data_IF_224072588716
#
_entry.id   IF_224072588716
#
_cell.length_a   1.000
_cell.length_b   1.000
_cell.length_c   1.000
_cell.angle_alpha   90.00
_cell.angle_beta   90.00
_cell.angle_gamma   90.00
#
_symmetry.space_group_name_H-M   'P 1'
#
loop_
_entity.id
_entity.type
_entity.pdbx_description
1 polymer ?
#
# COMPACT_ATOMS: atom_id res chain seq x y z
N UNK A 1 10.52 0.21 11.70
CA UNK A 1 9.29 -1.12 11.22
C UNK A 1 10.03 -2.26 10.98
N UNK A 2 9.77 -3.54 10.81
CA UNK A 2 10.69 -5.17 10.53
C UNK A 2 9.84 -5.37 9.09
N UNK A 3 10.68 -5.00 7.87
CA UNK A 3 10.65 -5.51 6.73
C UNK A 3 10.18 -7.33 6.68
N UNK A 4 9.42 -7.67 6.03
CA UNK A 4 9.48 -8.86 5.24
C UNK A 4 9.78 -9.13 3.99
N UNK A 5 10.82 -9.33 3.42
CA UNK A 5 11.24 -9.57 2.40
C UNK A 5 10.94 -11.19 2.27
N UNK A 6 10.31 -10.93 0.41
CA UNK A 6 9.59 -12.17 0.06
C UNK A 6 10.04 -12.20 -1.30
N UNK A 7 9.53 -12.92 -2.15
CA UNK A 7 9.88 -13.15 -3.25
C UNK A 7 8.32 -12.64 -4.26
N UNK A 8 8.46 -11.63 -4.82
CA UNK A 8 6.88 -10.99 -5.33
C UNK A 8 6.50 -12.24 -6.31
N UNK A 9 7.44 -12.83 -7.49
CA UNK A 9 6.99 -14.43 -8.51
C UNK A 9 6.43 -15.10 -7.96
N UNK A 10 6.99 -15.55 -6.68
CA UNK A 10 6.35 -16.38 -5.74
C UNK A 10 4.93 -16.24 -5.26
N UNK A 11 5.23 -14.78 -4.42
CA UNK A 11 3.74 -14.37 -3.99
C UNK A 11 2.34 -14.79 -5.08
N UNK A 12 2.65 -14.22 -6.14
CA UNK A 12 1.45 -14.31 -7.21
C UNK A 12 1.02 -15.84 -7.20
N UNK A 13 2.36 -16.88 -7.95
CA UNK A 13 1.79 -18.13 -7.76
C UNK A 13 0.96 -18.97 -6.18
N UNK A 14 1.40 -18.24 -5.34
CA UNK A 14 0.78 -18.48 -3.39
C UNK A 14 -1.03 -17.58 -4.16
N UNK A 15 -1.47 -16.62 -4.05
CA UNK A 15 -2.37 -15.63 -4.32
C UNK A 15 -3.54 -16.20 -5.51
N UNK A 16 -2.60 -16.97 -7.09
CA UNK A 16 -3.57 -17.90 -7.90
C UNK A 16 -3.99 -18.85 -7.19
N UNK A 17 -3.17 -19.94 -6.60
CA UNK A 17 -3.93 -21.17 -5.75
C UNK A 17 -4.53 -20.73 -4.66
N UNK A 18 -4.89 -19.90 -3.74
CA UNK A 18 -5.62 -19.60 -2.92
C UNK A 18 -7.16 -19.38 -3.49
N UNK A 19 -6.76 -18.30 -4.59
CA UNK A 19 -8.31 -17.59 -5.23
C UNK A 19 -8.77 -18.96 -5.84
N UNK A 20 -8.02 -20.05 -7.03
CA UNK A 20 -8.47 -21.22 -7.20
C UNK A 20 -9.23 -22.59 -6.62
N UNK A 21 -8.51 -22.41 -5.19
CA UNK A 21 -8.75 -23.48 -4.30
C UNK A 21 -9.53 -23.10 -3.56
N UNK A 22 -10.31 -21.90 -3.44
CA UNK A 22 -11.62 -20.96 -2.90
C UNK A 22 -12.77 -21.03 -4.28
N UNK A 23 -12.44 -21.65 -5.30
CA UNK A 23 -13.45 -21.26 -6.03
C UNK A 23 -14.21 -20.01 -6.61
N UNK A 24 -13.03 -19.09 -6.13
CA UNK A 24 -13.61 -17.23 -7.02
C UNK A 24 -12.82 -17.54 -8.22
N UNK A 25 -13.84 -17.52 -9.25
CA UNK A 25 -14.07 -16.74 -10.59
C UNK A 25 -13.18 -15.48 -10.32
N UNK A 26 -12.30 -15.13 -10.44
CA UNK A 26 -11.20 -13.98 -11.16
C UNK A 26 -11.18 -13.76 -12.35
N UNK A 27 -10.51 -12.59 -12.90
CA UNK A 27 -10.20 -12.16 -14.66
C UNK A 27 -9.31 -11.20 -14.61
N UNK A 28 -8.35 -11.53 -15.04
CA UNK A 28 -7.26 -10.92 -15.06
C UNK A 28 -7.32 -10.13 -16.53
N UNK A 29 -6.69 -9.10 -16.98
CA UNK A 29 -7.00 -8.09 -18.04
C UNK A 29 -7.87 -7.50 -17.93
N UNK A 30 -8.95 -7.12 -17.12
CA UNK A 30 -10.76 -6.53 -16.84
C UNK A 30 -10.06 -5.23 -16.36
N UNK A 31 -10.65 -4.58 -16.94
CA UNK A 31 -11.01 -2.67 -16.67
C UNK A 31 -12.38 -2.81 -16.52
N UNK A 32 -12.47 -2.08 -15.42
CA UNK A 32 -13.75 -1.36 -14.74
C UNK A 32 -13.86 -0.81 -15.30
N UNK A 33 -15.00 -0.03 -16.42
CA UNK A 33 -15.44 1.13 -17.20
C UNK A 33 -16.46 2.00 -16.89
N UNK A 34 -17.43 1.69 -15.98
CA UNK A 34 -18.70 2.47 -15.50
C UNK A 34 -19.16 1.36 -14.35
N UNK A 35 -19.71 2.20 -13.79
CA UNK A 35 -20.63 1.65 -12.94
C UNK A 35 -22.09 2.25 -12.25
N UNK A 36 -23.00 1.79 -12.88
CA UNK A 36 -24.48 2.33 -12.31
C UNK A 36 -25.04 1.37 -11.30
N UNK A 37 -25.51 2.75 -10.59
CA UNK A 37 -26.30 2.51 -9.34
C UNK A 37 -28.07 2.12 -9.74
N UNK A 38 -28.50 0.86 -9.34
CA UNK A 38 -29.20 0.45 -9.91
C UNK A 38 -30.95 1.00 -8.55
N UNK A 39 -32.35 1.53 -8.76
CA UNK A 39 -32.95 1.50 -7.64
C UNK A 39 -32.96 0.02 -6.81
N UNK A 40 -32.76 -0.88 -6.79
CA UNK A 40 -33.04 -2.01 -6.34
C UNK A 40 -32.06 -2.37 -5.60
N UNK A 41 -31.18 -1.80 -4.85
CA UNK A 41 -30.08 -2.37 -4.44
C UNK A 41 -29.08 -3.16 -5.09
N UNK A 42 -29.12 -2.93 -6.21
CA UNK A 42 -28.03 -3.58 -7.45
C UNK A 42 -26.90 -2.69 -7.92
N UNK A 43 -25.84 -2.85 -8.18
CA UNK A 43 -24.90 -2.38 -8.60
C UNK A 43 -24.53 -3.17 -10.06
N UNK A 44 -24.70 -2.50 -11.27
CA UNK A 44 -24.27 -3.02 -12.37
C UNK A 44 -22.41 -2.66 -12.49
N UNK A 45 -21.89 -3.43 -12.73
CA UNK A 45 -20.36 -2.79 -13.48
C UNK A 45 -20.48 -2.98 -14.61
N UNK A 46 -19.67 -2.18 -15.44
CA UNK A 46 -19.59 -2.77 -16.94
C UNK A 46 -18.20 -2.61 -16.87
N UNK A 47 -17.13 -3.71 -17.31
CA UNK A 47 -16.23 -3.85 -17.82
C UNK A 47 -15.63 -4.15 -19.53
N UNK A 48 -14.26 -3.55 -19.48
CA UNK A 48 -14.09 -4.20 -20.90
C UNK A 48 -12.77 -5.08 -20.69
N UNK A 49 -12.66 -5.92 -21.88
CA UNK A 49 -11.42 -7.08 -22.09
C UNK A 49 -10.80 -7.34 -23.27
N UNK A 50 -9.98 -7.70 -23.76
CA UNK A 50 -10.22 -8.47 -24.93
C UNK A 50 -10.95 -9.49 -25.76
N UNK A 51 -12.56 -9.65 -24.91
CA UNK A 51 -13.44 -10.63 -25.56
C UNK A 51 -13.99 -9.16 -26.09
N UNK A 52 -13.97 -8.45 -25.14
CA UNK A 52 -14.88 -7.15 -25.67
C UNK A 52 -16.20 -6.38 -24.38
N UNK A 53 -17.20 -6.14 -24.09
CA UNK A 53 -17.63 -5.50 -23.12
C UNK A 53 -18.85 -6.33 -22.61
N UNK A 54 -18.41 -6.29 -21.05
CA UNK A 54 -19.64 -7.04 -20.11
C UNK A 54 -19.84 -6.28 -19.10
N UNK A 55 -20.96 -7.29 -18.58
CA UNK A 55 -21.22 -6.50 -17.44
C UNK A 55 -21.38 -7.49 -16.10
N UNK A 56 -21.28 -7.00 -15.11
CA UNK A 56 -21.81 -7.98 -13.73
C UNK A 56 -22.82 -7.23 -12.79
N UNK A 57 -23.70 -7.94 -12.33
CA UNK A 57 -24.80 -6.82 -11.37
C UNK A 57 -24.33 -8.40 -10.14
N UNK A 58 -24.12 -6.91 -9.41
CA UNK A 58 -23.82 -7.35 -8.05
C UNK A 58 -24.51 -6.93 -6.97
N UNK A 59 -24.56 -7.91 -6.09
CA UNK A 59 -25.58 -7.52 -5.01
C UNK A 59 -24.85 -6.57 -3.36
N UNK A 60 -23.44 -7.00 -3.85
CA UNK A 60 -22.55 -6.05 -2.70
C UNK A 60 -20.70 -6.19 -3.59
N UNK A 61 -20.38 -5.03 -3.39
CA UNK A 61 -19.20 -4.42 -3.90
C UNK A 61 -17.87 -4.24 -3.18
N UNK A 62 -16.74 -4.71 -3.34
CA UNK A 62 -15.34 -4.11 -2.65
C UNK A 62 -14.85 -3.65 -4.20
N UNK A 63 -14.36 -2.12 -3.56
CA UNK A 63 -13.91 -1.28 -3.98
C UNK A 63 -12.30 -1.43 -3.60
N UNK A 64 -11.59 -2.52 -4.45
CA UNK A 64 -9.82 -2.82 -4.24
C UNK A 64 -9.28 -2.57 -5.38
N UNK A 65 -9.37 -1.25 -6.19
CA UNK A 65 -8.62 -0.46 -7.00
C UNK A 65 -7.23 0.10 -6.75
N UNK A 66 -7.77 0.49 -5.29
CA UNK A 66 -6.56 1.28 -4.66
C UNK A 66 -6.48 3.01 -4.76
N UNK A 67 -7.41 3.33 -6.38
CA UNK A 67 -7.58 4.27 -6.96
C UNK A 67 -9.14 4.88 -6.89
N UNK A 68 -9.73 4.61 -6.04
CA UNK A 68 -11.41 4.43 -5.63
C UNK A 68 -12.07 4.69 -7.32
N UNK A 69 -11.57 3.45 -7.83
CA UNK A 69 -12.44 3.63 -9.44
C UNK A 69 -13.73 3.49 -9.61
N UNK A 70 -14.39 2.39 -8.40
CA UNK A 70 -15.53 1.98 -8.40
C UNK A 70 -16.68 2.72 -7.75
N UNK A 71 -15.89 4.01 -6.53
CA UNK A 71 -16.83 4.77 -5.71
C UNK A 71 -16.79 6.41 -6.82
N UNK A 72 -15.60 6.37 -7.64
CA UNK A 72 -15.59 7.65 -8.45
C UNK A 72 -16.57 7.30 -9.18
N UNK A 73 -16.94 6.26 -10.19
CA UNK A 73 -17.70 5.79 -11.42
C UNK A 73 -19.05 5.69 -10.80
N UNK A 74 -19.11 5.24 -9.35
CA UNK A 74 -20.50 5.40 -8.59
C UNK A 74 -20.69 6.76 -7.84
N UNK A 75 -20.57 8.27 -8.77
CA UNK A 75 -20.83 9.14 -7.72
C UNK A 75 -20.59 9.24 -6.28
N UNK A 76 -19.83 8.51 -5.56
CA UNK A 76 -19.53 8.41 -4.10
C UNK A 76 -18.79 9.52 -4.47
N UNK A 77 -18.62 10.46 -2.44
CA UNK A 77 -18.16 11.40 -2.67
C UNK A 77 -16.73 11.10 -1.97
N UNK A 78 -15.59 11.61 -2.65
CA UNK A 78 -14.19 11.11 -2.06
C UNK A 78 -13.07 12.82 -1.87
N UNK A 79 -12.35 12.74 -1.23
CA UNK A 79 -11.13 13.55 -1.11
C UNK A 79 -9.95 13.35 -2.41
N UNK A 80 -9.81 14.18 -3.46
CA UNK A 80 -8.84 13.60 -4.06
C UNK A 80 -7.49 14.40 -4.03
N UNK A 81 -6.40 13.83 -3.72
CA UNK A 81 -5.03 13.82 -3.45
C UNK A 81 -4.30 14.79 -4.19
N UNK A 82 -3.85 15.96 -3.78
CA UNK A 82 -3.36 17.32 -4.42
C UNK A 82 -4.15 18.22 -3.43
N UNK A 83 -5.18 18.24 -3.29
CA UNK A 83 -6.41 19.09 -3.14
C UNK A 83 -6.31 20.19 -1.93
N UNK A 84 -6.02 19.48 -0.87
CA UNK A 84 -6.22 20.10 0.38
C UNK A 84 -4.45 20.10 0.81
N UNK A 85 -3.55 18.97 0.23
CA UNK A 85 -2.70 18.89 0.81
C UNK A 85 -1.74 18.35 -0.46
N UNK A 86 -0.43 18.51 -0.60
CA UNK A 86 0.59 17.86 -1.22
C UNK A 86 0.41 16.58 -1.77
N UNK A 87 0.19 16.22 -2.96
CA UNK A 87 0.29 14.73 -3.39
C UNK A 87 1.24 13.93 -2.82
N UNK A 88 1.28 13.05 -2.28
CA UNK A 88 2.69 12.04 -2.18
C UNK A 88 3.50 11.60 -3.14
N UNK A 89 4.86 11.75 -3.68
CA UNK A 89 5.42 11.04 -4.46
C UNK A 89 5.02 10.04 -5.34
N UNK A 90 4.75 9.67 -6.29
CA UNK A 90 5.37 8.50 -7.01
C UNK A 90 6.41 8.21 -7.45
N UNK A 91 6.56 6.31 -7.59
CA UNK A 91 7.96 6.14 -7.43
C UNK A 91 7.96 4.92 -8.71
N UNK A 92 8.96 4.96 -9.10
CA UNK A 92 8.90 3.49 -10.11
C UNK A 92 10.42 2.80 -9.25
N UNK A 93 10.13 1.67 -8.71
CA UNK A 93 10.97 0.84 -7.93
C UNK A 93 11.66 0.30 -9.55
N UNK A 94 12.53 -0.36 -8.50
CA UNK A 94 13.54 -1.21 -9.72
C UNK A 94 13.87 -2.39 -8.74
N UNK A 95 14.64 -2.75 -9.69
CA UNK A 95 15.46 -4.41 -8.71
C UNK A 95 16.88 -4.47 -9.59
N UNK A 96 17.86 -5.03 -9.20
CA UNK A 96 18.81 -4.78 -9.55
C UNK A 96 19.97 -6.31 -8.99
N UNK A 97 20.48 -7.24 -10.01
CA UNK A 97 21.02 -8.18 -9.85
C UNK A 97 22.80 -7.74 -9.25
N UNK A 98 23.51 -9.28 -9.49
CA UNK A 98 25.62 -8.44 -9.38
C UNK A 98 25.94 -7.52 -8.12
N UNK A 99 25.10 -7.78 -7.19
CA UNK A 99 25.58 -6.69 -6.18
C UNK A 99 26.40 -7.74 -4.90
N UNK A 100 27.25 -7.36 -4.65
CA UNK A 100 28.14 -7.86 -3.69
C UNK A 100 28.30 -7.20 -2.40
N UNK A 101 26.87 -8.16 -1.64
CA UNK A 101 26.55 -7.27 -0.09
C UNK A 101 27.95 -7.52 1.05
N UNK A 102 28.50 -8.05 1.03
CA UNK A 102 29.57 -8.27 1.93
C UNK A 102 30.79 -7.11 1.85
N UNK A 103 31.08 -7.24 0.24
CA UNK A 103 31.85 -5.85 0.28
C UNK A 103 30.73 -4.68 0.84
N UNK A 104 29.68 -4.39 0.03
CA UNK A 104 28.85 -3.24 0.33
C UNK A 104 29.20 -3.01 2.40
N UNK A 105 28.60 -4.23 2.94
CA UNK A 105 28.42 -4.02 4.31
C UNK A 105 30.18 -3.43 4.84
N UNK A 106 31.07 -3.95 4.40
CA UNK A 106 32.48 -3.91 4.97
C UNK A 106 32.95 -2.57 4.39
N UNK A 107 32.33 -1.62 3.81
CA UNK A 107 32.18 -0.90 3.24
C UNK A 107 31.73 0.51 3.76
N UNK A 108 30.90 -0.06 4.73
CA UNK A 108 30.00 1.22 5.59
C UNK A 108 28.37 0.84 5.26
N UNK A 109 28.13 -0.17 4.99
CA UNK A 109 26.90 -0.17 4.22
C UNK A 109 25.55 1.29 4.26
N UNK A 110 24.58 0.99 4.32
CA UNK A 110 23.26 1.84 4.74
C UNK A 110 24.19 3.41 4.70
N UNK A 111 24.97 3.43 5.74
CA UNK A 111 25.32 4.66 5.97
C UNK A 111 26.37 5.38 5.61
N UNK A 112 27.14 4.83 4.78
CA UNK A 112 27.92 4.81 3.16
C UNK A 112 27.26 5.84 2.36
N UNK A 113 26.27 4.28 1.84
CA UNK A 113 25.25 4.89 0.87
C UNK A 113 24.94 6.07 1.18
N UNK A 114 24.18 6.93 2.27
CA UNK A 114 23.81 7.75 2.62
C UNK A 114 24.70 9.24 2.16
N UNK A 115 25.69 9.08 2.74
CA UNK A 115 26.92 9.70 2.67
C UNK A 115 27.40 9.81 1.08
N UNK A 116 27.36 9.59 0.85
CA UNK A 116 27.59 9.10 -0.86
C UNK A 116 26.27 10.48 -1.87
N UNK A 117 25.02 9.38 -1.68
CA UNK A 117 24.03 10.21 -2.27
C UNK A 117 24.14 11.17 -1.92
N UNK A 118 24.26 11.82 -0.58
CA UNK A 118 24.11 13.24 -0.39
C UNK A 118 25.25 14.10 -1.28
N UNK A 119 26.53 13.28 -1.16
CA UNK A 119 27.03 13.92 -2.07
C UNK A 119 27.30 14.29 -3.11
N UNK A 120 26.21 13.19 -3.73
CA UNK A 120 26.67 13.38 -5.23
C UNK A 120 25.06 14.17 -5.84
N UNK A 121 24.25 14.40 -4.56
CA UNK A 121 23.13 15.41 -5.13
C UNK A 121 23.72 16.22 -4.98
N UNK A 122 24.27 17.11 -3.98
CA UNK A 122 25.13 18.03 -3.78
C UNK A 122 26.08 18.89 -4.76
N UNK A 123 26.83 17.87 -5.18
CA UNK A 123 27.82 18.46 -5.89
C UNK A 123 27.47 17.92 -7.38
N UNK A 124 25.76 17.67 -7.69
CA UNK A 124 25.31 17.01 -9.00
C UNK A 124 26.32 16.44 -9.93
N UNK A 125 26.99 15.54 -9.32
CA UNK A 125 27.81 14.41 -10.40
C UNK A 125 26.80 13.36 -10.78
N UNK A 126 25.62 13.03 -10.42
CA UNK A 126 24.40 12.48 -10.60
C UNK A 126 23.55 13.29 -10.14
N UNK A 127 22.30 13.10 -11.30
CA UNK A 127 20.88 13.61 -11.52
C UNK A 127 19.80 12.77 -10.62
N UNK A 128 20.47 12.62 -9.24
CA UNK A 128 19.59 11.81 -8.44
C UNK A 128 18.57 13.17 -7.81
N UNK A 129 16.93 12.70 -7.96
CA UNK A 129 16.23 13.48 -7.43
C UNK A 129 15.98 13.72 -5.79
N UNK A 130 16.62 13.25 -5.44
CA UNK A 130 16.69 12.78 -3.78
C UNK A 130 18.01 12.56 -2.73
N UNK A 131 18.62 13.56 -1.96
CA UNK A 131 19.62 12.85 -0.78
C UNK A 131 19.68 12.13 -0.37
N UNK A 132 18.47 10.97 -0.10
CA UNK A 132 18.25 9.78 0.57
C UNK A 132 17.44 8.72 0.14
N UNK A 133 17.86 7.37 -0.34
CA UNK A 133 16.96 6.44 -0.67
C UNK A 133 17.14 5.08 -0.17
N UNK A 134 16.00 3.99 -0.47
CA UNK A 134 16.83 2.79 0.29
C UNK A 134 16.71 2.02 -0.83
N UNK A 135 17.83 0.70 -0.79
CA UNK A 135 17.60 -0.16 -0.89
C UNK A 135 17.86 -1.23 0.09
N UNK A 136 17.46 -2.66 -0.62
CA UNK A 136 17.11 -3.41 0.25
C UNK A 136 17.17 -5.09 -0.54
N UNK A 137 17.75 -5.75 0.04
CA UNK A 137 18.54 -7.06 -0.29
C UNK A 137 17.14 -7.99 -0.29
N UNK A 138 17.09 -8.75 -1.48
CA UNK A 138 15.66 -9.58 -1.74
C UNK A 138 16.17 -11.11 -1.40
N UNK A 139 15.31 -11.75 -1.59
CA UNK A 139 15.06 -13.24 -0.93
C UNK A 139 16.43 -13.98 -2.35
N UNK A 140 16.78 -13.13 -3.54
CA UNK A 140 17.49 -14.08 -4.19
C UNK A 140 18.59 -13.24 -4.03
N UNK A 141 19.55 -13.94 -3.47
CA UNK A 141 21.01 -13.70 -3.66
C UNK A 141 21.68 -12.95 -4.95
N UNK A 142 22.45 -11.95 -4.30
CA UNK A 142 23.05 -11.01 -5.07
C UNK A 142 21.86 -10.10 -5.78
N UNK A 143 20.92 -9.63 -5.73
CA UNK A 143 19.90 -9.06 -5.87
C UNK A 143 19.24 -7.88 -5.04
N UNK A 144 18.75 -6.72 -5.08
CA UNK A 144 18.45 -5.78 -4.38
C UNK A 144 16.88 -5.20 -4.98
N UNK A 145 16.39 -4.69 -4.66
CA UNK A 145 14.64 -3.92 -4.90
C UNK A 145 15.04 -2.41 -4.21
N UNK A 146 14.88 -1.40 -4.82
CA UNK A 146 15.17 -0.37 -4.41
C UNK A 146 13.56 0.83 -4.58
N UNK A 147 13.58 1.40 -3.60
CA UNK A 147 12.74 2.52 -3.52
C UNK A 147 13.49 3.77 -3.58
N UNK A 148 13.84 4.53 -4.41
CA UNK A 148 14.75 5.73 -4.68
C UNK A 148 14.34 6.57 -5.56
N UNK A 149 13.51 6.56 -6.61
CA UNK A 149 13.05 7.29 -7.46
C UNK A 149 11.92 8.09 -6.84
N UNK A 150 11.60 9.58 -6.91
CA UNK A 150 10.78 10.81 -6.75
C UNK A 150 10.20 11.12 -7.87
N UNK A 151 9.15 10.89 -7.88
CA UNK A 151 8.29 12.01 -9.41
C UNK A 151 7.27 12.31 -8.27
N UNK A 152 6.87 13.91 -8.12
CA UNK A 152 6.20 14.64 -7.36
C UNK A 152 5.51 15.51 -8.39
N UNK A 153 4.62 16.36 -8.23
CA UNK A 153 3.57 17.46 -8.63
C UNK A 153 2.80 16.98 -9.90
N UNK A 154 3.05 15.37 -9.87
CA UNK A 154 1.79 15.17 -11.53
C UNK A 154 0.69 14.21 -10.56
N UNK A 155 -0.46 14.19 -11.26
CA UNK A 155 -1.93 14.04 -10.90
C UNK A 155 -2.01 12.35 -11.60
N UNK A 156 -2.14 11.34 -10.84
CA UNK A 156 -1.72 10.47 -11.39
C UNK A 156 -3.17 9.80 -12.11
N UNK A 157 -4.22 10.42 -11.63
CA UNK A 157 -5.55 10.39 -12.48
C UNK A 157 -5.51 11.06 -13.68
N UNK A 158 -4.89 11.60 -14.20
CA UNK A 158 -4.55 12.23 -15.67
C UNK A 158 -3.70 11.93 -16.57
N UNK A 159 -3.90 11.25 -17.31
CA UNK A 159 -3.56 10.56 -18.46
C UNK A 159 -1.84 11.13 -19.08
N UNK A 160 -1.79 12.32 -19.30
CA UNK A 160 -0.74 12.77 -19.66
C UNK A 160 0.44 13.12 -18.91
N UNK A 161 -0.06 13.13 -17.66
CA UNK A 161 0.90 13.42 -16.69
C UNK A 161 1.07 11.78 -15.74
N UNK A 162 0.54 11.32 -15.75
CA UNK A 162 1.01 9.70 -15.52
C UNK A 162 1.79 9.35 -16.63
N UNK A 163 1.71 9.67 -17.57
CA UNK A 163 2.58 8.99 -18.49
C UNK A 163 3.96 9.57 -18.59
N UNK A 164 3.79 10.97 -18.31
CA UNK A 164 4.94 11.61 -17.78
C UNK A 164 5.87 11.12 -16.41
N UNK A 165 5.11 10.97 -15.41
CA UNK A 165 5.81 10.88 -14.52
C UNK A 165 6.38 9.30 -14.67
N UNK A 166 6.00 8.37 -15.41
CA UNK A 166 6.07 6.53 -15.62
C UNK A 166 7.79 7.43 -16.76
N UNK A 167 7.46 8.40 -17.58
CA UNK A 167 8.88 8.76 -18.35
C UNK A 167 10.17 8.90 -17.45
N UNK A 168 9.52 9.54 -16.85
CA UNK A 168 10.78 10.40 -15.63
C UNK A 168 11.08 9.49 -14.69
N UNK A 169 10.36 8.57 -13.97
CA UNK A 169 10.51 7.53 -13.33
C UNK A 169 11.79 6.48 -13.92
N UNK A 170 11.38 6.06 -14.92
CA UNK A 170 12.08 4.73 -15.67
C UNK A 170 13.74 5.81 -16.05
N UNK A 171 13.46 7.10 -16.47
CA UNK A 171 14.93 8.33 -16.44
C UNK A 171 15.88 8.18 -15.09
N UNK A 172 14.86 8.26 -14.27
CA UNK A 172 15.88 8.53 -12.60
C UNK A 172 16.14 6.80 -12.33
N UNK A 173 15.32 6.12 -12.49
CA UNK A 173 15.80 4.65 -12.36
C UNK A 173 17.24 4.09 -12.46
N UNK A 174 16.98 4.61 -14.31
CA UNK A 174 18.83 4.64 -14.75
C UNK A 174 20.20 5.15 -14.44
N UNK A 175 19.33 6.78 -14.03
CA UNK A 175 20.65 7.45 -13.29
C UNK A 175 20.83 6.71 -11.97
N UNK A 176 19.62 6.44 -11.24
CA UNK A 176 20.89 5.69 -9.84
C UNK A 176 21.12 4.65 -10.51
N UNK A 177 21.13 3.62 -11.16
CA UNK A 177 21.83 2.52 -11.47
C UNK A 177 23.20 3.28 -12.02
N UNK A 178 23.51 3.90 -12.56
CA UNK A 178 24.81 4.99 -13.11
C UNK A 178 25.71 5.31 -11.60
N UNK A 179 25.04 5.71 -10.69
CA UNK A 179 25.64 6.05 -9.36
C UNK A 179 25.62 5.06 -8.99
N UNK A 180 25.13 3.66 -8.27
CA UNK A 180 25.44 2.40 -7.76
C UNK A 180 26.46 2.11 -8.54
N UNK A 181 26.04 2.15 -9.54
CA UNK A 181 28.17 1.63 -10.43
C UNK A 181 29.17 2.19 -10.20
N UNK A 182 29.18 3.38 -10.34
CA UNK A 182 30.35 4.88 -9.99
C UNK A 182 30.53 4.52 -8.89
N UNK A 183 30.15 4.75 -7.54
CA UNK A 183 30.13 5.10 -6.35
C UNK A 183 29.73 4.43 -5.87
N UNK A 184 29.23 3.23 -5.25
CA UNK A 184 28.66 2.01 -4.10
C UNK A 184 29.78 0.74 -4.27
N UNK A 185 30.85 0.91 -3.49
CA UNK A 185 31.36 -0.17 -3.26
C UNK A 185 30.68 -1.74 -3.35
N UNK A 186 30.38 -2.69 -4.16
CA UNK A 186 29.96 -4.02 -4.07
C UNK A 186 28.61 -3.94 -5.42
N UNK A 187 28.49 -2.42 -5.80
CA UNK A 187 27.64 -2.43 -7.01
C UNK A 187 28.27 -2.28 -8.13
N UNK A 188 29.62 -2.73 -8.43
CA UNK A 188 30.36 -1.93 -9.81
C UNK A 188 29.76 -3.17 -10.69
N UNK A 189 29.81 -3.86 -10.83
CA UNK A 189 28.84 -5.01 -11.82
C UNK A 189 27.34 -5.13 -11.61
N UNK A 190 26.72 -4.54 -10.89
CA UNK A 190 25.19 -4.26 -11.23
C UNK A 190 24.97 -3.74 -11.65
N UNK A 191 23.29 -4.90 -12.13
CA UNK A 191 22.56 -3.96 -13.50
C UNK A 191 20.89 -4.37 -12.61
N UNK A 192 20.24 -3.00 -13.43
CA UNK A 192 18.82 -3.01 -13.33
C UNK A 192 18.68 -4.47 -14.26
N UNK A 193 17.74 -5.30 -13.66
CA UNK A 193 16.71 -6.55 -14.18
C UNK A 193 15.46 -6.34 -14.69
N UNK A 194 15.32 -5.39 -13.78
CA UNK A 194 13.46 -4.89 -14.06
C UNK A 194 13.01 -3.79 -13.29
N UNK A 195 12.00 -3.35 -13.76
CA UNK A 195 11.69 -1.88 -13.33
C UNK A 195 9.94 -2.47 -12.84
N UNK A 196 9.43 -1.62 -11.97
CA UNK A 196 7.93 -1.72 -11.99
C UNK A 196 7.12 -1.71 -13.06
N UNK A 197 5.86 -2.67 -12.99
CA UNK A 197 5.09 -2.79 -14.17
C UNK A 197 4.94 -1.68 -14.64
N UNK A 198 3.94 -0.71 -13.72
CA UNK A 198 3.93 0.74 -14.16
C UNK A 198 4.60 1.22 -12.63
N UNK A 199 4.19 2.96 -12.78
CA UNK A 199 4.70 3.39 -11.60
C UNK A 199 4.13 3.53 -10.46
N UNK A 200 5.00 3.12 -9.29
CA UNK A 200 4.07 3.02 -7.80
C UNK A 200 3.14 4.70 -7.53
N UNK A 201 1.79 4.87 -7.78
CA UNK A 201 0.89 5.53 -7.21
C UNK A 201 0.73 4.91 -5.47
N UNK A 202 0.68 6.01 -4.70
CA UNK A 202 0.90 5.94 -3.65
C UNK A 202 -0.39 6.24 -2.61
N UNK A 203 -1.01 7.54 -3.39
CA UNK A 203 -2.39 8.07 -3.77
C UNK A 203 -3.25 8.85 -4.47
N UNK A 204 -4.59 8.34 -4.50
CA UNK A 204 -5.18 9.25 -5.82
C UNK A 204 -6.45 10.02 -5.16
N UNK A 205 -7.33 9.05 -4.96
CA UNK A 205 -8.75 9.42 -4.12
C UNK A 205 -8.73 8.62 -3.00
N UNK A 206 -9.43 9.62 -1.65
CA UNK A 206 -9.52 9.06 -0.31
C UNK A 206 -11.34 9.25 -0.27
N UNK A 207 -11.84 7.61 -0.40
CA UNK A 207 -13.12 8.22 -0.36
C UNK A 207 -14.01 8.15 1.08
N UNK A 208 -15.13 9.28 1.24
CA UNK A 208 -15.78 9.59 2.64
C UNK A 208 -16.27 8.52 3.02
N UNK A 209 -16.34 7.64 4.15
CA UNK A 209 -16.97 6.80 4.51
C UNK A 209 -17.68 7.44 6.06
N UNK A 210 -17.97 6.40 6.35
CA UNK A 210 -19.04 6.49 7.40
C UNK A 210 -18.04 6.81 9.05
N UNK A 211 -16.79 6.86 9.12
CA UNK A 211 -15.68 7.14 9.86
C UNK A 211 -14.23 7.15 8.73
N UNK A 212 -13.72 8.45 9.03
CA UNK A 212 -12.44 9.33 8.34
C UNK A 212 -11.66 9.16 9.68
N UNK A 213 -10.62 8.16 9.61
CA UNK A 213 -9.34 7.89 10.54
C UNK A 213 -8.58 9.04 10.14
N UNK A 214 -8.25 9.78 11.44
CA UNK A 214 -7.40 10.96 11.41
C UNK A 214 -5.82 10.32 12.14
N UNK A 215 -5.25 11.57 11.93
CA UNK A 215 -3.66 11.63 12.30
C UNK A 215 -3.72 11.97 13.74
N UNK A 216 -4.68 12.67 14.52
CA UNK A 216 -4.63 12.27 15.91
C UNK A 216 -5.36 10.97 16.68
N UNK A 217 -6.44 10.39 16.11
CA UNK A 217 -6.89 9.13 16.37
C UNK A 217 -5.69 7.76 16.05
N UNK A 218 -4.71 7.98 14.79
CA UNK A 218 -3.24 7.27 15.04
C UNK A 218 -2.67 8.08 16.13
N UNK A 219 -1.99 8.70 16.46
CA UNK A 219 -1.18 9.13 17.81
C UNK A 219 -1.95 9.08 18.85
N UNK A 220 -3.03 8.81 19.11
CA UNK A 220 -3.65 8.44 20.26
C UNK A 220 -2.78 7.46 20.69
N UNK A 221 -3.13 6.11 20.08
CA UNK A 221 -2.81 5.02 20.08
C UNK A 221 -4.20 4.47 20.19
N UNK A 222 -4.98 4.88 20.59
CA UNK A 222 -6.42 3.99 20.76
C UNK A 222 -6.80 3.04 19.79
N UNK A 223 -7.61 1.74 20.46
CA UNK A 223 -7.84 0.80 19.74
C UNK A 223 -9.64 1.15 20.36
N UNK A 224 -10.37 1.68 19.59
CA UNK A 224 -11.87 1.51 19.89
C UNK A 224 -12.67 0.22 19.97
N UNK A 225 -13.86 -0.22 20.19
CA UNK A 225 -14.23 -1.55 20.00
C UNK A 225 -15.00 -1.49 18.54
N UNK A 226 -14.77 -0.59 18.35
CA UNK A 226 -15.33 -1.01 16.29
C UNK A 226 -14.09 -1.17 15.45
N UNK A 227 -12.92 -1.72 15.82
CA UNK A 227 -11.73 -1.76 15.38
C UNK A 227 -11.85 -2.85 14.11
N UNK A 228 -11.42 -3.26 12.80
CA UNK A 228 -11.54 -4.37 12.79
C UNK A 228 -10.07 -4.40 12.15
N UNK A 229 -9.09 -3.82 12.18
CA UNK A 229 -7.07 -4.47 12.27
C UNK A 229 -6.82 -3.51 13.51
N UNK A 230 -5.37 -4.01 13.24
CA UNK A 230 -4.57 -2.11 14.01
C UNK A 230 -3.69 -2.30 12.86
N UNK A 231 -2.67 -1.28 13.57
CA UNK A 231 -1.50 -0.52 12.34
C UNK A 231 -0.78 -0.30 13.41
N UNK A 232 0.55 -0.74 13.42
CA UNK A 232 1.84 0.21 14.35
C UNK A 232 2.57 0.52 13.05
N UNK A 233 2.46 0.82 11.89
CA UNK A 233 3.01 2.28 10.97
C UNK A 233 3.25 3.06 11.66
N UNK A 234 4.53 3.61 11.62
CA UNK A 234 4.60 5.06 11.58
C UNK A 234 3.77 6.01 10.60
N UNK A 235 3.66 7.05 10.50
CA UNK A 235 2.94 8.23 9.69
C UNK A 235 4.45 8.55 8.75
N UNK A 236 4.22 8.25 7.32
CA UNK A 236 5.51 8.06 6.43
C UNK A 236 4.82 8.89 5.71
N UNK A 237 5.25 10.14 5.19
CA UNK A 237 4.64 11.32 4.32
C UNK A 237 6.13 11.80 4.07
N UNK A 238 5.77 11.98 2.17
CA UNK A 238 7.22 11.77 1.33
C UNK A 238 6.19 12.89 0.57
N UNK A 239 6.40 13.88 1.36
CA UNK A 239 6.17 15.76 1.11
C UNK A 239 7.21 16.27 0.52
N UNK A 240 6.97 17.73 -0.11
CA UNK A 240 8.13 18.33 -0.36
C UNK A 240 8.42 19.40 0.83
N UNK A 241 9.29 19.68 1.31
CA UNK A 241 9.62 20.75 2.63
C UNK A 241 9.39 21.89 2.13
N UNK A 242 9.43 23.01 3.56
CA UNK A 242 8.88 24.08 3.40
C UNK A 242 9.76 25.09 2.43
N UNK A 243 11.38 24.58 2.55
CA UNK A 243 12.24 25.46 1.59
C UNK A 243 12.29 24.82 0.26
N UNK A 244 11.44 24.08 -0.17
CA UNK A 244 11.66 23.42 -1.85
C UNK A 244 12.60 21.77 -1.38
N UNK A 245 13.14 21.58 -0.04
CA UNK A 245 13.83 20.59 -0.18
C UNK A 245 13.30 19.16 0.31
N UNK A 246 13.51 17.61 -0.43
CA UNK A 246 12.67 16.81 -0.58
C UNK A 246 12.66 15.95 1.09
N UNK A 247 11.68 15.71 1.55
CA UNK A 247 12.07 15.23 2.74
C UNK A 247 10.70 13.87 2.81
N UNK A 248 11.23 12.91 3.71
CA UNK A 248 10.43 12.10 4.45
C UNK A 248 10.27 12.01 5.67
N UNK A 249 8.80 12.39 6.22
CA UNK A 249 8.58 13.28 7.55
C UNK A 249 8.33 11.54 8.37
N UNK A 250 8.83 11.14 9.35
CA UNK A 250 8.90 10.00 10.00
C UNK A 250 8.05 10.87 11.12
N UNK A 251 6.62 9.85 11.85
CA UNK A 251 6.70 10.56 12.79
C UNK A 251 5.65 9.03 13.44
N UNK A 252 6.43 8.33 14.52
CA UNK A 252 6.30 7.30 14.88
C UNK A 252 4.74 7.08 16.19
N UNK A 253 3.77 5.45 15.91
CA UNK A 253 2.93 6.01 17.19
C UNK A 253 3.20 5.89 18.22
N UNK A 254 2.84 6.48 19.15
CA UNK A 254 3.41 6.61 21.01
C UNK A 254 2.43 5.19 21.51
N UNK A 255 3.59 5.24 22.62
CA UNK A 255 2.87 4.15 23.94
C UNK A 255 3.63 2.75 22.76
N UNK A 256 2.28 1.97 22.96
CA UNK A 256 2.72 0.74 22.45
C UNK A 256 3.01 0.24 20.99
N UNK A 257 2.83 1.97 20.18
CA UNK A 257 3.12 1.61 18.48
C UNK A 257 2.30 1.34 17.95
N UNK A 258 1.03 1.57 18.59
CA UNK A 258 -0.58 0.71 17.26
C UNK A 258 -1.41 1.25 17.63
N UNK A 259 -2.07 1.44 17.21
CA UNK A 259 -3.65 2.10 16.85
C UNK A 259 -4.63 1.46 16.15
N UNK A 260 -5.71 1.70 16.62
CA UNK A 260 -7.22 0.45 16.16
C UNK A 260 -7.60 1.47 14.75
N UNK A 261 -8.28 0.86 13.70
CA UNK A 261 -8.98 1.24 12.73
C UNK A 261 -10.32 0.77 12.52
N UNK A 262 -11.47 1.91 12.87
CA UNK A 262 -12.58 2.08 12.85
C UNK A 262 -13.11 0.80 11.54
N UNK A 263 -14.11 0.01 11.67
CA UNK A 263 -15.21 -0.35 10.74
C UNK A 263 -15.36 0.27 9.53
N UNK A 264 -15.83 1.33 10.34
CA UNK A 264 -16.43 2.68 9.74
C UNK A 264 -15.65 3.57 8.42
N UNK A 265 -14.16 3.33 8.55
CA UNK A 265 -13.74 3.49 7.34
C UNK A 265 -13.16 2.69 6.14
N UNK A 266 -14.22 1.81 6.19
CA UNK A 266 -14.12 1.31 4.94
C UNK A 266 -15.75 0.83 4.47
N UNK A 267 -16.47 1.68 4.91
CA UNK A 267 -17.69 1.65 4.93
C UNK A 267 -18.02 3.26 4.05
N UNK A 268 -18.32 3.39 2.80
CA UNK A 268 -18.77 4.20 2.16
C UNK A 268 -19.89 5.51 2.67
N UNK A 269 -19.97 6.97 3.12
CA UNK A 269 -21.06 7.20 3.39
C UNK A 269 -22.64 7.31 2.65
N UNK A 270 -22.42 6.94 1.54
CA UNK A 270 -23.23 7.24 0.45
C UNK A 270 -23.77 5.87 0.07
N UNK A 271 -22.92 4.88 0.26
CA UNK A 271 -23.79 3.12 -0.75
C UNK A 271 -23.37 2.66 0.60
N UNK A 272 -24.90 1.63 0.61
CA UNK A 272 -25.59 0.75 1.54
C UNK A 272 -24.87 -0.57 1.17
N UNK A 273 -24.40 -0.50 0.16
CA UNK A 273 -23.75 -1.82 -0.19
C UNK A 273 -22.73 -2.06 -1.25
N UNK A 274 -21.27 -1.41 -0.87
CA UNK A 274 -19.97 -1.15 -0.66
C UNK A 274 -19.54 -1.19 0.21
N UNK A 275 -18.00 -1.57 -0.15
CA UNK A 275 -16.79 -1.41 1.13
C UNK A 275 -15.67 -0.81 0.13
N UNK A 276 -14.61 -0.31 0.19
CA UNK A 276 -13.76 0.23 0.00
C UNK A 276 -12.35 0.03 1.12
N UNK A 277 -11.56 -0.56 0.04
CA UNK A 277 -9.99 -1.09 0.76
C UNK A 277 -8.70 -0.95 0.28
N UNK A 278 -8.21 -1.17 0.42
CA UNK A 278 -6.20 -0.76 0.45
C UNK A 278 -6.36 0.76 0.63
N UNK A 279 -5.90 1.32 -0.42
CA UNK A 279 -4.99 2.85 -0.71
C UNK A 279 -6.22 3.92 -1.06
N UNK A 280 -7.26 3.46 -1.01
CA UNK A 280 -8.50 4.44 -1.45
C UNK A 280 -9.43 4.52 0.10
N UNK A 281 -9.19 3.60 1.00
CA UNK A 281 -10.19 3.67 2.37
C UNK A 281 -10.22 5.24 2.94
N UNK A 282 -10.87 5.07 3.64
CA UNK A 282 -11.27 6.58 3.88
C UNK A 282 -10.39 7.01 5.54
N UNK A 283 -9.94 7.85 5.24
CA UNK A 283 -9.00 8.48 5.98
C UNK A 283 -8.06 10.00 5.57
N UNK A 284 -7.53 10.58 6.60
CA UNK A 284 -6.86 11.66 6.32
C UNK A 284 -5.65 11.72 5.74
N UNK A 285 -4.66 12.74 5.23
CA UNK A 285 -3.68 12.63 4.15
C UNK A 285 -2.81 11.63 4.78
N UNK A 286 -2.75 12.55 6.81
CA UNK A 286 -1.61 11.95 7.65
C UNK A 286 -1.29 10.65 7.75
N UNK A 287 -2.85 10.24 8.36
CA UNK A 287 -3.68 8.87 8.56
C UNK A 287 -3.15 7.64 7.46
N UNK A 288 -3.72 8.57 6.36
CA UNK A 288 -3.69 7.21 5.10
C UNK A 288 -1.84 7.11 5.29
N UNK A 289 -1.33 8.05 5.26
CA UNK A 289 0.23 8.13 4.98
C UNK A 289 1.13 6.31 5.91
N UNK A 290 0.17 6.06 7.16
CA UNK A 290 0.42 5.06 7.94
C UNK A 290 -0.02 4.24 7.44
N UNK A 291 -1.65 4.30 7.33
CA UNK A 291 -2.43 2.80 7.19
C UNK A 291 -2.42 2.36 5.86
N UNK A 292 -1.48 2.30 4.93
CA UNK A 292 -2.25 2.07 3.46
C UNK A 292 -0.62 0.83 3.25
N UNK A 293 -0.04 0.52 4.23
CA UNK A 293 0.86 -1.26 3.53
C UNK A 293 0.02 -2.12 3.32
N UNK A 294 0.98 -2.74 2.61
CA UNK A 294 0.12 -4.16 2.00
C UNK A 294 -0.70 -4.98 3.29
N UNK A 295 0.29 -5.36 4.56
CA UNK A 295 -0.53 -5.56 5.55
C UNK A 295 -1.81 -5.03 6.47
N UNK A 296 -1.66 -3.83 6.40
CA UNK A 296 -3.09 -3.23 6.32
C UNK A 296 -3.79 -3.40 5.31
N UNK A 297 -3.56 -3.20 4.44
CA UNK A 297 -4.87 -3.92 2.97
C UNK A 297 -5.16 -4.60 2.80
N UNK A 298 -4.29 -6.23 3.17
CA UNK A 298 -4.56 -7.48 3.53
C UNK A 298 -5.97 -7.41 4.54
N UNK A 299 -5.45 -6.94 5.69
CA UNK A 299 -6.49 -6.95 6.72
C UNK A 299 -7.88 -6.18 6.09
N UNK A 300 -7.49 -4.81 5.78
CA UNK A 300 -8.77 -4.03 5.55
C UNK A 300 -9.74 -5.35 4.38
N UNK A 301 -9.11 -5.77 3.18
CA UNK A 301 -9.73 -6.93 2.50
C UNK A 301 -10.41 -8.07 3.30
N UNK A 302 -9.68 -9.01 4.30
CA UNK A 302 -10.25 -9.90 5.35
C UNK A 302 -11.62 -9.16 6.12
N UNK A 303 -11.37 -7.84 6.49
CA UNK A 303 -12.69 -7.68 7.22
C UNK A 303 -13.56 -7.11 6.47
N UNK A 304 -13.69 -6.52 5.04
CA UNK A 304 -14.66 -6.02 3.77
C UNK A 304 -15.14 -7.58 3.62
N UNK A 305 -14.21 -8.64 3.63
CA UNK A 305 -15.11 -9.99 3.19
C UNK A 305 -16.07 -10.45 3.52
N UNK A 306 -15.52 -10.86 5.27
CA UNK A 306 -16.32 -10.76 5.96
C UNK A 306 -17.87 -10.12 6.35
N UNK A 307 -17.74 -8.71 6.53
CA UNK A 307 -18.33 -7.90 5.96
C UNK A 307 -19.65 -7.85 4.63
N UNK A 308 -19.34 -8.29 3.94
CA UNK A 308 -19.83 -9.05 2.73
C UNK A 308 -20.98 -10.29 2.77
N UNK A 309 -20.05 -11.23 3.94
CA UNK A 309 -20.64 -12.62 3.98
C UNK A 309 -21.87 -11.99 4.98
N UNK A 310 -21.36 -11.29 5.75
CA UNK A 310 -22.44 -10.49 7.24
C UNK A 310 -23.92 -10.32 6.27
N UNK A 311 -23.72 -9.17 5.89
CA UNK A 311 -24.28 -8.55 4.67
C UNK A 311 -25.34 -9.28 4.04
N UNK A 312 -24.84 -10.35 3.44
CA UNK A 312 -25.97 -11.05 2.10
C UNK A 312 -26.35 -12.08 3.38
N UNK A 313 -25.80 -12.54 4.38
CA UNK A 313 -26.64 -13.65 5.21
C UNK A 313 -28.40 -12.57 6.06
N UNK A 314 -27.45 -12.01 6.23
CA UNK A 314 -28.60 -10.91 7.21
C UNK A 314 -29.42 -10.03 6.26
N UNK A 315 -29.16 -9.59 4.82
CA UNK A 315 -29.91 -8.81 4.28
C UNK A 315 -29.81 -7.52 5.04
N UNK A 316 -28.30 -6.95 5.44
CA UNK A 316 -28.32 -5.45 6.26
C UNK A 316 -27.17 -4.62 5.13
N UNK A 317 -27.47 -3.51 5.20
CA UNK A 317 -26.50 -2.33 4.58
C UNK A 317 -24.83 -2.12 5.56
N UNK A 318 -23.94 -2.34 4.34
CA UNK A 318 -22.88 -2.07 5.15
C UNK A 318 -22.37 -0.93 6.21
N UNK A 319 -23.57 -0.08 6.59
CA UNK A 319 -23.36 0.90 8.02
C UNK A 319 -24.39 -0.13 8.81
N UNK A 320 -25.05 -1.11 8.41
CA UNK A 320 -25.77 -1.88 9.83
C UNK A 320 -25.12 -3.11 10.54
N UNK A 321 -23.93 -3.41 9.73
CA UNK A 321 -23.02 -4.88 10.15
C UNK A 321 -22.92 -4.81 11.56
N UNK A 322 -23.15 -5.54 12.38
CA UNK A 322 -23.00 -6.19 14.13
C UNK A 322 -20.71 -6.27 13.80
N UNK A 323 -20.57 -5.40 14.33
CA UNK A 323 -19.37 -5.48 14.58
C UNK A 323 -18.50 -6.38 15.49
N UNK A 324 -19.45 -6.21 16.64
CA UNK A 324 -19.35 -7.12 17.52
C UNK A 324 -18.75 -8.29 16.79
N UNK A 325 -19.53 -8.90 16.18
CA UNK A 325 -20.01 -10.31 15.35
C UNK A 325 -19.17 -10.25 14.61
N UNK A 326 -18.49 -9.02 13.63
CA UNK A 326 -17.38 -9.18 12.88
C UNK A 326 -16.23 -9.85 13.16
N UNK A 327 -15.71 -8.94 14.54
CA UNK A 327 -14.52 -9.07 15.40
C UNK A 327 -14.43 -10.36 16.39
N UNK A 328 -15.28 -11.12 16.58
CA UNK A 328 -15.21 -12.30 16.63
C UNK A 328 -14.91 -13.42 15.50
N UNK A 329 -15.68 -13.54 14.25
CA UNK A 329 -14.87 -13.86 13.07
C UNK A 329 -13.85 -14.05 12.71
N UNK A 330 -13.17 -12.50 12.58
CA UNK A 330 -12.00 -12.25 12.71
C UNK A 330 -10.84 -13.08 13.24
N UNK A 331 -11.42 -13.01 14.81
CA UNK A 331 -10.22 -13.41 16.14
C UNK A 331 -10.45 -14.79 15.59
N UNK A 332 -11.15 -15.18 15.48
CA UNK A 332 -11.60 -16.89 15.39
C UNK A 332 -10.46 -17.18 14.08
N UNK A 333 -10.92 -16.49 13.20
CA UNK A 333 -9.64 -16.90 11.64
C UNK A 333 -7.91 -16.36 11.65
N UNK A 334 -7.82 -15.77 13.33
CA UNK A 334 -6.30 -15.59 13.66
C UNK A 334 -6.43 -14.38 13.57
N UNK A 335 -7.00 -13.29 13.06
CA UNK A 335 -6.55 -11.93 13.13
C UNK A 335 -6.54 -11.18 14.16
N UNK A 336 -5.35 -10.93 14.26
CA UNK A 336 -4.87 -9.57 15.78
C UNK A 336 -5.53 -8.30 15.90
N UNK A 337 -6.59 -8.55 17.07
CA UNK A 337 -7.41 -7.15 17.40
C UNK A 337 -7.13 -6.70 18.46
N UNK A 338 -6.37 -6.85 19.29
CA UNK A 338 -5.68 -6.71 20.71
C UNK A 338 -4.11 -6.66 20.44
N UNK A 339 -3.29 -6.03 21.74
CA UNK A 339 -1.85 -5.55 21.36
C UNK A 339 -1.18 -7.34 21.40
N UNK A 340 -0.83 -7.76 21.37
CA UNK A 340 0.19 -8.63 21.99
C UNK A 340 0.73 -8.69 23.04
N UNK A 341 0.72 -9.74 24.62
CA UNK A 341 2.03 -9.69 25.32
C UNK A 341 3.11 -9.48 25.48
N UNK A 342 3.47 -10.14 24.20
CA UNK A 342 4.97 -10.60 23.71
C UNK A 342 5.62 -9.83 22.94
N UNK A 343 6.47 -9.30 22.38
CA UNK A 343 7.37 -8.63 21.32
C UNK A 343 7.39 -9.85 20.19
N UNK A 344 7.24 -9.73 19.00
CA UNK A 344 7.52 -10.49 18.46
C UNK A 344 8.83 -10.61 18.00
N UNK A 345 9.21 -12.21 17.30
CA UNK A 345 11.17 -12.31 16.99
C UNK A 345 10.87 -11.79 15.36
N UNK A 346 11.73 -10.70 15.06
CA UNK A 346 11.47 -10.10 13.84
C UNK A 346 13.20 -10.01 13.32
N UNK A 347 13.85 -11.27 13.90
CA UNK A 347 15.31 -11.55 13.24
C UNK A 347 15.13 -12.04 11.86
N UNK A 348 16.06 -12.67 11.15
CA UNK A 348 16.22 -12.82 9.88
C UNK A 348 15.45 -14.44 9.57
N UNK A 349 15.21 -15.14 10.57
CA UNK A 349 14.34 -16.32 10.73
C UNK A 349 13.73 -17.10 11.94
N UNK A 350 13.67 -15.76 12.92
CA UNK A 350 12.83 -15.77 14.59
C UNK A 350 11.82 -15.47 13.81
N UNK A 351 10.82 -15.40 12.72
CA UNK A 351 9.67 -15.69 12.69
C UNK A 351 9.06 -16.88 13.30
N UNK A 352 9.48 -18.03 12.72
CA UNK A 352 8.90 -19.01 13.19
C UNK A 352 8.64 -19.08 14.43
N UNK A 353 9.57 -18.54 15.80
CA UNK A 353 9.00 -18.82 16.95
C UNK A 353 8.10 -18.07 17.24
N UNK A 354 7.33 -17.45 16.47
CA UNK A 354 5.59 -16.62 16.91
C UNK A 354 5.15 -17.51 16.54
N UNK A 355 5.21 -18.39 15.68
CA UNK A 355 3.95 -19.42 15.31
C UNK A 355 3.85 -20.33 16.47
N UNK A 356 4.83 -20.64 17.35
CA UNK A 356 4.56 -21.43 18.11
C UNK A 356 4.23 -20.97 19.58
N UNK A 357 4.07 -19.76 19.76
CA UNK A 357 3.57 -18.98 20.69
C UNK A 357 1.98 -18.83 20.74
N UNK A 358 1.56 -18.45 19.74
CA UNK A 358 -0.06 -18.67 19.23
C UNK A 358 -0.91 -19.72 19.50
N UNK A 359 -0.16 -20.58 19.83
CA UNK A 359 -1.13 -22.62 19.87
C UNK A 359 -1.10 -22.62 21.18
N UNK A 360 -0.80 -21.61 22.15
CA UNK A 360 -0.76 -21.99 23.89
C UNK A 360 -1.49 -20.84 24.40
#
# INVERSE_FOLDING_TARGET
>A
GTGVNYNPERLKLVWDKLIIEAGINYLLHTTLVDVIREESERITCIFWNKSGFYKVKARRAIDASGDADFCALSGLPFELAGKNEPAQSMTTTFRMCNVDQQKFEIAGGNKMMKERMTNAFENRTHLLPRKEGSAHEMCQPGCISTVAVKVSDLNALKIDELTNAEIDGRKQAFEYERFFRDKIPGYEDSKIIGLSHQIGVRETRRVYGEHRLTKEECLSGDIPDSSVLLCGAPIEDHREGKDGQDETYWEYIPGAGIYGVPYGTLVPAECSIAWVVGRCFSATHDAHASCRSMAQTMSMGQAAGLAVIQSLKTDRDAKDIDVAMLRNELVALGQILEVPDYIADTSRNGWKNNLIRNQK
#
